data_IF_449960146392
#
_entry.id   IF_449960146392
#
_cell.length_a   1.000
_cell.length_b   1.000
_cell.length_c   1.000
_cell.angle_alpha   90.00
_cell.angle_beta   90.00
_cell.angle_gamma   90.00
#
_symmetry.space_group_name_H-M   'P 1'
#
loop_
_entity.id
_entity.type
_entity.pdbx_description
1 polymer ?
#
# COMPACT_ATOMS: atom_id res chain seq x y z
N UNK A 1 33.09 -24.40 20.55
CA UNK A 1 31.39 -24.90 19.85
C UNK A 1 29.97 -24.23 21.00
N UNK A 2 29.53 -23.17 20.65
CA UNK A 2 28.67 -22.95 21.42
C UNK A 2 27.60 -22.27 20.57
N UNK A 3 26.57 -21.81 20.43
CA UNK A 3 25.55 -21.93 19.47
C UNK A 3 25.33 -20.00 19.70
N UNK A 4 24.94 -19.58 18.71
CA UNK A 4 24.37 -17.96 18.48
C UNK A 4 23.13 -18.16 18.77
N UNK A 5 22.89 -17.36 19.65
CA UNK A 5 21.48 -16.86 20.25
C UNK A 5 20.64 -16.03 19.12
N UNK A 6 19.53 -16.33 18.93
CA UNK A 6 18.98 -15.25 17.76
C UNK A 6 18.10 -14.28 18.72
N UNK A 7 18.63 -13.04 18.57
CA UNK A 7 17.70 -11.90 18.82
C UNK A 7 16.37 -12.13 18.68
N UNK A 8 15.75 -12.15 19.76
CA UNK A 8 14.67 -11.98 19.53
C UNK A 8 14.13 -10.39 19.69
N UNK A 9 13.53 -9.88 18.79
CA UNK A 9 12.45 -8.69 18.03
C UNK A 9 11.78 -8.88 19.43
N UNK A 10 11.60 -7.23 20.48
CA UNK A 10 10.95 -7.40 21.26
C UNK A 10 9.77 -6.22 21.07
N UNK A 11 8.62 -6.68 20.23
CA UNK A 11 7.82 -5.65 20.20
C UNK A 11 6.88 -5.41 21.55
N UNK A 12 6.71 -4.42 22.12
CA UNK A 12 6.11 -4.73 23.21
C UNK A 12 5.21 -3.90 23.11
N UNK A 13 3.63 -4.33 22.11
CA UNK A 13 2.82 -3.74 22.21
C UNK A 13 1.67 -4.43 23.18
N UNK A 14 0.59 -3.81 23.74
CA UNK A 14 -0.61 -4.24 24.24
C UNK A 14 -1.54 -5.35 24.01
N UNK A 15 -1.16 -6.55 24.08
CA UNK A 15 -1.58 -7.62 23.87
C UNK A 15 -2.34 -7.69 24.38
N UNK A 16 -3.76 -8.09 23.81
CA UNK A 16 -5.10 -8.82 23.94
C UNK A 16 -4.57 -9.93 24.60
N UNK A 17 -5.09 -10.90 24.87
CA UNK A 17 -4.70 -12.39 25.37
C UNK A 17 -4.99 -12.89 24.33
N UNK A 18 -3.66 -13.82 23.90
CA UNK A 18 -3.81 -14.64 22.56
C UNK A 18 -4.76 -15.38 22.45
N UNK A 19 -5.55 -15.38 21.50
CA UNK A 19 -6.83 -17.00 21.51
C UNK A 19 -5.81 -17.73 20.93
N UNK A 20 -6.14 -18.98 22.05
CA UNK A 20 -5.37 -20.18 21.83
C UNK A 20 -5.28 -20.68 20.56
N UNK A 21 -3.71 -20.79 19.72
CA UNK A 21 -3.40 -20.41 18.28
C UNK A 21 -4.20 -21.34 17.74
N UNK A 22 -5.20 -20.86 16.62
CA UNK A 22 -6.03 -21.22 15.93
C UNK A 22 -6.29 -21.72 15.06
N UNK A 23 -5.11 -22.76 14.04
CA UNK A 23 -4.65 -23.07 12.98
C UNK A 23 -5.84 -22.49 11.98
N UNK A 24 -5.44 -21.58 11.13
CA UNK A 24 -6.16 -21.20 9.92
C UNK A 24 -4.93 -22.20 8.72
N UNK A 25 -5.69 -22.24 7.97
CA UNK A 25 -5.05 -22.95 6.74
C UNK A 25 -4.21 -21.78 5.59
N UNK A 26 -3.22 -21.99 5.69
CA UNK A 26 -2.24 -20.58 5.10
C UNK A 26 -1.59 -21.49 4.28
N UNK A 27 -0.96 -20.89 2.98
CA UNK A 27 -0.07 -21.17 2.19
C UNK A 27 1.02 -20.22 1.87
N UNK A 28 1.60 -20.56 2.54
CA UNK A 28 3.52 -19.98 3.10
C UNK A 28 4.21 -19.65 1.51
N UNK A 29 5.03 -19.02 1.94
CA UNK A 29 6.04 -18.45 0.90
C UNK A 29 6.54 -19.46 0.35
N UNK A 30 6.58 -20.79 0.85
CA UNK A 30 8.16 -21.88 -0.12
C UNK A 30 6.42 -22.68 -0.84
N UNK A 31 5.49 -22.52 -0.80
CA UNK A 31 4.14 -22.76 -1.92
C UNK A 31 4.54 -22.02 -2.93
N UNK A 32 4.09 -20.34 -2.44
CA UNK A 32 3.70 -19.41 -3.27
C UNK A 32 4.93 -18.69 -3.62
N UNK A 33 5.76 -19.12 -3.84
CA UNK A 33 7.05 -18.70 -4.40
C UNK A 33 7.18 -18.63 -6.55
N UNK A 34 6.87 -19.82 -6.36
CA UNK A 34 6.54 -21.08 -7.65
C UNK A 34 5.72 -20.18 -8.42
N UNK A 35 3.97 -20.51 -7.50
CA UNK A 35 3.33 -19.79 -7.92
C UNK A 35 3.26 -18.28 -8.74
N UNK A 36 3.89 -17.30 -7.56
CA UNK A 36 4.14 -15.98 -7.97
C UNK A 36 5.19 -15.76 -8.97
N UNK A 37 5.64 -16.29 -9.37
CA UNK A 37 7.49 -16.51 -10.52
C UNK A 37 7.43 -17.39 -11.51
N UNK A 38 6.05 -17.95 -11.72
CA UNK A 38 5.45 -19.58 -12.93
C UNK A 38 6.22 -19.09 -14.15
N UNK A 39 6.60 -17.48 -14.51
CA UNK A 39 7.32 -17.09 -15.52
C UNK A 39 8.80 -16.46 -15.74
N UNK A 40 9.17 -17.22 -16.24
CA UNK A 40 10.68 -17.11 -16.07
C UNK A 40 11.27 -15.69 -16.36
N UNK A 41 10.76 -14.13 -16.39
CA UNK A 41 10.80 -13.06 -17.15
C UNK A 41 11.05 -12.52 -15.73
N UNK A 42 10.56 -12.82 -14.81
CA UNK A 42 10.92 -12.54 -13.19
C UNK A 42 11.94 -12.88 -11.99
N UNK A 43 12.16 -13.92 -12.53
CA UNK A 43 13.05 -15.01 -12.06
C UNK A 43 14.49 -14.36 -11.10
N UNK A 44 14.94 -13.38 -11.64
CA UNK A 44 16.26 -12.20 -10.93
C UNK A 44 15.50 -11.70 -9.72
N UNK A 45 14.06 -11.17 -9.70
CA UNK A 45 13.40 -10.41 -8.74
C UNK A 45 13.07 -11.52 -6.95
N UNK A 46 13.05 -12.88 -7.60
CA UNK A 46 12.72 -13.99 -6.80
C UNK A 46 13.45 -14.01 -5.33
N UNK A 47 14.60 -13.44 -5.68
CA UNK A 47 15.66 -13.32 -4.06
C UNK A 47 14.71 -11.93 -3.14
N UNK A 48 13.80 -11.02 -4.09
CA UNK A 48 13.55 -9.96 -3.43
C UNK A 48 12.25 -10.53 -2.42
N UNK A 49 11.29 -11.42 -2.79
CA UNK A 49 10.41 -11.96 -2.06
C UNK A 49 10.80 -12.50 -0.86
N UNK A 50 10.56 -11.50 0.08
CA UNK A 50 10.99 -11.96 1.80
C UNK A 50 10.24 -13.05 2.32
N UNK A 51 8.57 -12.96 1.66
CA UNK A 51 7.71 -13.71 3.35
C UNK A 51 6.22 -13.33 2.32
N UNK A 52 5.62 -14.21 1.99
CA UNK A 52 4.27 -14.07 1.42
C UNK A 52 3.57 -15.31 2.24
N UNK A 53 1.85 -14.87 2.50
CA UNK A 53 0.92 -15.98 2.56
C UNK A 53 -0.30 -15.22 2.25
N UNK A 54 -1.08 -16.45 2.02
CA UNK A 54 -2.28 -17.09 1.06
C UNK A 54 -3.19 -17.18 2.50
N UNK A 55 -4.09 -16.46 2.73
CA UNK A 55 -5.20 -16.84 4.14
C UNK A 55 -6.73 -16.83 3.41
N UNK A 56 -6.82 -17.48 3.58
CA UNK A 56 -8.80 -17.53 3.58
C UNK A 56 -9.88 -16.71 4.56
N UNK A 57 -10.00 -15.71 3.49
CA UNK A 57 -11.21 -14.49 4.17
C UNK A 57 -11.90 -14.82 5.10
N UNK A 58 -12.19 -15.63 5.14
CA UNK A 58 -13.67 -15.88 5.96
C UNK A 58 -13.19 -16.28 7.49
N UNK A 59 -11.99 -17.52 6.97
CA UNK A 59 -11.66 -18.15 8.53
C UNK A 59 -10.56 -17.10 9.44
N UNK A 60 -10.21 -15.80 8.48
CA UNK A 60 -9.04 -14.78 9.01
C UNK A 60 -10.03 -13.72 9.79
N UNK A 61 -11.23 -13.38 9.22
CA UNK A 61 -12.25 -12.84 9.52
C UNK A 61 -13.11 -13.19 11.08
N UNK A 62 -13.18 -14.41 11.19
CA UNK A 62 -14.28 -15.22 12.38
C UNK A 62 -12.86 -15.15 13.10
N UNK A 63 -11.72 -15.46 13.07
CA UNK A 63 -10.53 -15.63 14.27
C UNK A 63 -10.35 -14.42 14.86
N UNK A 64 -10.06 -13.71 13.90
CA UNK A 64 -9.36 -11.85 14.23
C UNK A 64 -10.08 -11.50 13.68
N UNK A 65 -11.27 -10.76 14.36
CA UNK A 65 -12.32 -10.23 13.86
C UNK A 65 -11.97 -8.50 13.83
N UNK A 66 -12.32 -7.49 13.23
CA UNK A 66 -11.36 -6.15 13.29
C UNK A 66 -12.11 -5.65 14.46
N UNK A 67 -11.12 -5.08 15.61
CA UNK A 67 -11.30 -4.18 16.62
C UNK A 67 -11.16 -2.79 16.46
N UNK A 68 -12.13 -2.23 15.67
CA UNK A 68 -12.70 -0.76 16.26
C UNK A 68 -12.87 -0.24 17.89
N UNK A 69 -12.01 0.56 17.87
CA UNK A 69 -12.21 1.33 19.46
C UNK A 69 -12.47 2.63 19.92
N UNK A 70 -12.81 3.16 18.66
CA UNK A 70 -13.50 5.03 18.21
C UNK A 70 -14.45 4.43 18.12
N UNK A 71 -15.90 5.06 19.06
CA UNK A 71 -17.11 5.48 18.59
C UNK A 71 -17.58 5.35 17.46
N UNK A 72 -17.21 6.28 16.62
CA UNK A 72 -17.68 6.41 15.02
C UNK A 72 -16.98 5.28 14.00
N UNK A 73 -16.13 4.89 14.33
CA UNK A 73 -15.65 3.44 13.49
C UNK A 73 -16.80 2.32 14.10
N UNK A 74 -16.80 1.98 15.07
CA UNK A 74 -17.81 0.90 15.77
C UNK A 74 -19.39 1.31 15.08
N UNK A 75 -19.54 3.14 15.24
CA UNK A 75 -21.15 2.84 14.85
C UNK A 75 -20.84 2.75 13.21
N UNK A 76 -20.01 2.80 12.16
CA UNK A 76 -20.27 2.40 10.83
C UNK A 76 -20.46 1.35 10.37
N UNK A 77 -19.45 0.51 11.53
CA UNK A 77 -19.42 -0.92 11.34
C UNK A 77 -20.32 -1.68 11.76
N UNK A 78 -21.08 -1.27 13.03
CA UNK A 78 -22.37 -1.36 13.07
C UNK A 78 -23.40 -1.07 11.89
N UNK A 79 -23.54 0.13 11.52
CA UNK A 79 -24.35 0.08 10.40
C UNK A 79 -24.12 -0.92 9.00
N UNK A 80 -22.95 -1.38 8.71
CA UNK A 80 -22.62 -2.25 8.17
C UNK A 80 -23.42 -3.30 8.01
N UNK A 81 -23.10 -4.31 9.27
CA UNK A 81 -23.49 -4.98 9.74
C UNK A 81 -25.21 -5.36 10.34
N UNK A 82 -25.67 -4.34 10.67
CA UNK A 82 -27.31 -3.80 10.23
C UNK A 82 -28.26 -4.49 8.90
N UNK A 83 -26.84 -3.82 8.08
CA UNK A 83 -27.96 -3.12 6.41
C UNK A 83 -27.53 -4.95 5.65
N UNK A 84 -26.21 -5.57 5.89
CA UNK A 84 -25.82 -6.59 5.34
C UNK A 84 -25.10 -7.28 6.05
N UNK A 85 -25.21 -7.83 7.57
CA UNK A 85 -24.52 -8.62 8.15
C UNK A 85 -23.33 -9.38 7.44
N UNK A 86 -22.39 -8.44 7.27
CA UNK A 86 -21.34 -8.52 6.27
C UNK A 86 -19.82 -9.91 7.00
N UNK A 87 -19.92 -11.04 6.04
CA UNK A 87 -19.12 -12.11 5.79
C UNK A 87 -18.31 -12.04 4.68
N UNK A 88 -17.26 -12.23 4.95
CA UNK A 88 -16.43 -12.43 3.55
C UNK A 88 -16.91 -13.79 2.95
N UNK A 89 -16.35 -13.89 1.25
CA UNK A 89 -17.17 -14.92 0.90
C UNK A 89 -16.30 -16.36 0.79
N UNK A 90 -16.82 -17.01 0.86
CA UNK A 90 -16.63 -18.67 1.48
C UNK A 90 -15.16 -19.15 0.71
N UNK A 91 -15.30 -18.54 -0.44
CA UNK A 91 -14.09 -19.38 -1.17
C UNK A 91 -12.62 -17.91 -1.71
N UNK A 92 -12.77 -16.82 -0.77
CA UNK A 92 -12.08 -15.87 -1.18
C UNK A 92 -10.62 -16.17 -0.30
N UNK A 93 -9.36 -15.73 -1.13
CA UNK A 93 -8.33 -15.91 0.03
C UNK A 93 -7.38 -13.78 -0.15
N UNK A 94 -6.99 -13.35 0.89
CA UNK A 94 -5.89 -12.63 0.77
C UNK A 94 -5.01 -13.15 0.40
N UNK A 95 -4.41 -12.40 -0.32
CA UNK A 95 -2.33 -13.01 -0.56
C UNK A 95 -1.90 -11.49 0.03
N UNK A 96 -1.14 -11.80 1.05
CA UNK A 96 0.07 -10.81 1.67
C UNK A 96 1.36 -10.93 1.50
N UNK A 97 2.18 -10.15 0.17
CA UNK A 97 3.59 -9.92 0.49
C UNK A 97 4.08 -9.19 1.01
N UNK A 98 5.74 -9.94 1.78
CA UNK A 98 6.69 -8.51 1.92
C UNK A 98 7.98 -8.98 1.23
N UNK A 99 8.45 -7.32 0.80
CA UNK A 99 9.23 -7.78 -0.18
C UNK A 99 11.11 -6.75 0.45
N UNK A 100 11.66 -7.49 -0.18
CA UNK A 100 12.93 -7.05 0.34
C UNK A 100 13.57 -5.90 -0.64
N UNK A 101 14.04 -4.74 -0.46
CA UNK A 101 14.12 -3.39 -0.89
C UNK A 101 14.94 -3.98 -2.73
N UNK A 102 14.41 -3.16 -3.75
CA UNK A 102 15.02 -3.54 -5.10
C UNK A 102 16.31 -2.52 -4.90
N UNK A 103 17.50 -2.69 -5.23
CA UNK A 103 18.07 -1.40 -6.17
C UNK A 103 17.02 -1.10 -7.46
N UNK A 104 16.75 0.57 -7.39
CA UNK A 104 16.32 0.61 -8.58
C UNK A 104 17.30 0.22 -9.91
N UNK A 105 16.75 0.48 -10.63
CA UNK A 105 17.72 0.14 -12.08
C UNK A 105 16.58 0.62 -13.47
N UNK A 106 17.69 1.52 -14.61
CA UNK A 106 17.17 1.57 -15.78
C UNK A 106 17.17 0.66 -16.81
N UNK A 107 16.25 0.42 -17.11
CA UNK A 107 16.53 -0.65 -18.37
C UNK A 107 16.35 0.20 -19.86
N UNK A 108 17.82 0.22 -20.09
CA UNK A 108 18.09 0.18 -21.24
C UNK A 108 17.45 -0.13 -22.84
N UNK A 109 16.43 -0.85 -22.56
CA UNK A 109 15.35 -1.29 -23.73
C UNK A 109 14.08 -1.15 -23.66
N UNK A 110 13.48 -0.43 -22.68
CA UNK A 110 12.50 -0.16 -22.26
C UNK A 110 11.63 0.11 -23.31
N UNK A 111 10.69 -0.59 -23.67
CA UNK A 111 9.73 -0.24 -25.03
C UNK A 111 8.96 0.19 -24.36
N UNK A 112 8.15 0.14 -22.69
CA UNK A 112 6.99 0.63 -22.11
C UNK A 112 6.82 2.23 -21.88
N UNK A 113 6.44 3.24 -22.21
CA UNK A 113 5.80 4.77 -21.41
C UNK A 113 4.85 4.34 -20.09
N UNK A 114 5.14 4.52 -19.21
CA UNK A 114 4.55 4.53 -18.06
C UNK A 114 3.05 5.96 -18.76
N UNK A 115 2.44 5.81 -18.70
CA UNK A 115 1.44 6.84 -18.86
C UNK A 115 0.79 7.50 -17.50
N UNK A 116 0.57 8.66 -17.09
CA UNK A 116 0.61 9.38 -15.61
C UNK A 116 -0.74 10.01 -16.58
N UNK A 117 -1.74 9.73 -15.38
CA UNK A 117 -3.04 10.10 -15.96
C UNK A 117 -3.87 11.72 -14.25
N UNK A 118 -4.25 12.94 -14.49
CA UNK A 118 -4.27 13.27 -12.86
C UNK A 118 -5.72 13.08 -13.28
N UNK A 119 -6.35 13.26 -11.95
CA UNK A 119 -7.87 12.68 -11.76
C UNK A 119 -7.72 13.50 -10.57
N UNK A 120 -9.14 14.59 -10.38
CA UNK A 120 -9.68 15.68 -9.38
C UNK A 120 -10.55 14.45 -8.81
N UNK A 121 -10.44 13.72 -7.87
CA UNK A 121 -10.85 12.72 -7.41
C UNK A 121 -9.93 12.23 -5.98
N UNK A 122 -11.33 11.25 -5.51
CA UNK A 122 -10.71 10.37 -4.29
C UNK A 122 -10.42 8.75 -4.82
N UNK A 123 -10.16 7.51 -4.19
CA UNK A 123 -10.01 6.53 -4.68
C UNK A 123 -11.19 6.11 -4.82
N UNK A 124 -12.51 5.66 -5.73
CA UNK A 124 -13.39 5.20 -5.62
C UNK A 124 -13.50 3.35 -5.91
N UNK A 125 -12.58 3.12 -6.26
CA UNK A 125 -11.95 1.33 -6.76
C UNK A 125 -13.16 1.06 -7.48
N UNK A 126 -13.31 1.74 -8.53
CA UNK A 126 -14.20 1.52 -9.50
C UNK A 126 -13.11 1.10 -10.83
N UNK A 127 -13.47 -0.24 -11.21
CA UNK A 127 -12.65 -0.70 -12.14
C UNK A 127 -12.51 0.25 -13.82
N UNK A 128 -11.40 0.26 -13.67
CA UNK A 128 -11.41 1.56 -15.42
C UNK A 128 -10.49 1.22 -16.72
N UNK A 129 -10.19 -0.15 -16.30
CA UNK A 129 -9.24 -1.16 -16.82
C UNK A 129 -10.33 -2.52 -17.48
N UNK A 130 -10.19 -3.42 -18.83
CA UNK A 130 -11.11 -4.52 -19.02
C UNK A 130 -10.46 -5.78 -17.59
N UNK A 131 -11.19 -6.15 -17.19
CA UNK A 131 -11.23 -7.11 -16.03
C UNK A 131 -10.00 -8.28 -16.63
N UNK A 132 -10.44 -8.65 -18.09
CA UNK A 132 -9.42 -9.79 -18.60
C UNK A 132 -7.95 -9.22 -18.32
N UNK A 133 -7.82 -8.24 -18.62
CA UNK A 133 -6.61 -7.63 -19.29
C UNK A 133 -5.84 -7.17 -17.85
N UNK A 134 -6.43 -5.99 -17.25
CA UNK A 134 -5.53 -5.31 -16.04
C UNK A 134 -5.75 -5.94 -15.21
N UNK A 135 -4.94 -5.29 -13.80
CA UNK A 135 -4.75 -5.38 -12.63
C UNK A 135 -4.57 -3.83 -11.93
N UNK A 136 -5.36 -3.56 -11.27
CA UNK A 136 -5.42 -2.21 -10.24
C UNK A 136 -4.78 -2.13 -8.92
N UNK A 137 -4.16 -1.35 -8.66
CA UNK A 137 -3.21 -1.26 -7.53
C UNK A 137 -3.44 -0.11 -6.95
N UNK A 138 -3.91 -0.03 -5.43
CA UNK A 138 -3.81 1.36 -4.76
C UNK A 138 -2.84 1.53 -3.89
N UNK A 139 -2.24 2.80 -3.46
CA UNK A 139 -1.32 3.29 -2.76
C UNK A 139 -1.90 3.04 -1.63
N UNK A 140 -1.59 2.43 -0.67
CA UNK A 140 -1.85 2.78 0.99
C UNK A 140 -0.91 3.40 1.41
N UNK A 141 -1.08 4.77 2.14
CA UNK A 141 -0.38 5.66 2.54
C UNK A 141 0.50 5.09 3.92
N UNK A 142 0.57 4.36 4.28
CA UNK A 142 1.22 3.28 5.43
C UNK A 142 2.12 4.29 6.48
N UNK A 143 1.64 3.58 7.73
CA UNK A 143 2.42 4.17 8.58
C UNK A 143 3.95 2.92 8.58
N UNK A 144 4.67 2.67 9.42
CA UNK A 144 5.89 1.72 9.65
C UNK A 144 5.29 0.76 9.81
N UNK A 145 4.00 0.44 10.97
CA UNK A 145 3.52 -0.28 11.71
C UNK A 145 1.84 -0.44 10.83
N UNK A 146 1.73 -1.50 9.67
CA UNK A 146 0.67 -1.33 9.01
C UNK A 146 -0.70 -1.79 9.63
N UNK A 147 -1.61 -0.32 9.12
CA UNK A 147 -2.57 -0.32 10.22
C UNK A 147 -2.73 -0.01 11.63
N UNK A 148 -1.72 0.30 12.29
CA UNK A 148 -1.60 0.72 13.47
C UNK A 148 -2.69 1.41 14.22
N UNK A 149 -2.79 2.16 13.50
CA UNK A 149 -4.04 3.45 13.78
C UNK A 149 -5.47 3.17 13.31
N UNK A 150 -6.10 1.73 12.73
CA UNK A 150 -6.76 2.04 12.41
C UNK A 150 -8.14 1.97 13.28
N UNK A 151 -7.81 1.21 14.32
CA UNK A 151 -9.01 1.68 15.34
C UNK A 151 -9.22 2.76 16.22
N UNK A 152 -8.20 3.98 16.19
CA UNK A 152 -8.24 5.30 16.45
C UNK A 152 -9.06 6.27 16.10
N UNK A 153 -9.16 7.63 16.92
CA UNK A 153 -10.53 8.25 16.30
C UNK A 153 -10.22 8.87 15.06
N UNK A 154 -9.07 8.78 13.94
CA UNK A 154 -9.15 9.89 13.27
C UNK A 154 -9.24 9.21 11.92
N UNK A 155 -9.25 9.73 10.88
CA UNK A 155 -9.47 8.88 9.63
C UNK A 155 -9.03 9.89 8.00
N UNK A 156 -7.30 9.16 8.48
CA UNK A 156 -6.23 9.47 7.58
C UNK A 156 -6.29 8.02 6.33
N UNK A 157 -5.54 8.23 5.35
CA UNK A 157 -6.37 7.72 4.42
C UNK A 157 -5.64 6.00 4.23
N UNK A 158 -4.89 5.34 5.51
CA UNK A 158 -4.87 4.06 5.73
C UNK A 158 -6.13 3.81 6.54
N UNK A 159 -6.10 4.32 7.65
CA UNK A 159 -7.81 4.51 8.61
C UNK A 159 -9.03 4.24 7.51
N UNK A 160 -9.11 5.24 6.60
CA UNK A 160 -9.66 5.13 5.95
C UNK A 160 -10.20 3.76 4.74
N UNK A 161 -9.26 2.96 4.84
CA UNK A 161 -9.32 1.68 3.53
C UNK A 161 -9.64 0.87 4.48
N UNK A 162 -9.12 1.06 5.48
CA UNK A 162 -9.07 -0.27 7.05
C UNK A 162 -11.09 -0.44 7.35
N UNK A 163 -11.72 0.86 7.60
CA UNK A 163 -12.97 1.38 7.51
C UNK A 163 -13.75 0.79 6.12
N UNK A 164 -13.27 1.15 4.90
CA UNK A 164 -13.60 0.62 3.63
C UNK A 164 -13.64 -1.22 3.64
N UNK A 165 -12.41 -1.29 3.65
CA UNK A 165 -12.21 -2.62 3.34
C UNK A 165 -12.28 -3.71 4.72
N UNK A 166 -13.29 -3.94 5.44
CA UNK A 166 -12.73 -4.18 7.18
C UNK A 166 -12.15 -5.35 7.39
N UNK A 167 -12.35 -6.42 6.55
CA UNK A 167 -11.14 -7.80 6.22
C UNK A 167 -9.69 -6.97 6.60
N UNK A 168 -9.09 -5.70 6.28
CA UNK A 168 -7.99 -5.30 7.05
C UNK A 168 -7.58 -5.37 8.27
N UNK A 169 -8.64 -5.51 8.59
CA UNK A 169 -9.01 -4.76 10.55
C UNK A 169 -8.78 -6.36 11.15
N UNK A 170 -9.09 -7.35 10.27
CA UNK A 170 -8.63 -8.44 10.67
C UNK A 170 -7.23 -9.15 10.45
N UNK A 171 -7.07 -8.74 9.11
CA UNK A 171 -5.31 -8.93 9.19
C UNK A 171 -4.45 -7.86 9.83
N UNK A 172 -4.71 -7.02 10.01
CA UNK A 172 -4.29 -6.25 11.45
C UNK A 172 -3.81 -7.28 12.62
N UNK A 173 -5.35 -7.74 13.18
CA UNK A 173 -5.73 -8.30 14.51
C UNK A 173 -4.94 -9.51 14.26
N UNK A 174 -4.67 -10.15 13.27
CA UNK A 174 -4.05 -11.62 12.68
C UNK A 174 -2.41 -11.67 12.63
N UNK A 175 -1.80 -10.15 11.99
CA UNK A 175 -0.19 -9.91 12.22
C UNK A 175 0.12 -9.60 13.69
N UNK A 176 -0.68 -9.06 14.62
CA UNK A 176 0.03 -8.72 15.75
C UNK A 176 -0.60 -9.57 16.73
N UNK A 177 -1.27 -10.41 16.71
CA UNK A 177 -1.46 -11.99 17.44
C UNK A 177 -0.50 -13.03 17.06
N UNK A 178 -0.23 -13.33 16.18
CA UNK A 178 0.17 -14.00 15.61
C UNK A 178 2.11 -14.08 14.99
N UNK A 179 2.53 -15.27 15.73
CA UNK A 179 3.96 -15.05 15.41
C UNK A 179 4.15 -15.63 14.05
N UNK A 180 5.69 -15.68 13.60
CA UNK A 180 6.36 -16.19 12.28
C UNK A 180 4.79 -16.18 11.14
N UNK A 181 4.64 -15.02 11.30
CA UNK A 181 3.73 -14.57 10.31
C UNK A 181 4.74 -13.14 9.17
N UNK A 182 4.18 -12.84 7.98
CA UNK A 182 4.70 -11.63 6.94
C UNK A 182 5.28 -10.14 8.19
N UNK A 183 4.58 -10.39 9.05
CA UNK A 183 4.53 -9.07 9.81
C UNK A 183 4.72 -7.52 9.89
N UNK A 184 3.84 -6.54 10.33
CA UNK A 184 3.20 -5.57 10.26
C UNK A 184 4.10 -4.54 9.95
N UNK A 185 5.47 -4.35 9.60
CA UNK A 185 6.17 -3.55 9.46
C UNK A 185 6.18 -3.53 8.10
N UNK A 186 6.29 -1.95 7.54
CA UNK A 186 6.26 -1.80 6.07
C UNK A 186 8.08 -1.04 5.63
N UNK A 187 8.46 -0.55 7.07
CA UNK A 187 9.77 -0.52 6.74
C UNK A 187 11.03 -1.78 7.86
N UNK A 188 12.32 -1.93 7.60
CA UNK A 188 12.83 -2.63 8.65
C UNK A 188 14.07 -2.33 8.92
N UNK A 189 15.24 -2.65 9.08
CA UNK A 189 16.42 -1.94 9.69
C UNK A 189 17.56 -2.90 8.83
N UNK A 190 18.78 -1.96 8.43
CA UNK A 190 19.85 -2.81 8.10
C UNK A 190 20.50 -3.47 8.74
N UNK A 191 20.88 -4.62 8.91
CA UNK A 191 21.53 -5.54 10.58
C UNK A 191 22.84 -4.62 10.32
N UNK A 192 23.14 -3.94 9.55
CA UNK A 192 25.32 -3.87 9.60
C UNK A 192 25.54 -1.89 9.94
N UNK A 193 24.24 -1.18 9.95
CA UNK A 193 24.11 0.13 9.99
C UNK A 193 22.58 0.84 10.32
N UNK A 194 21.98 -0.18 11.07
CA UNK A 194 20.74 0.32 11.41
C UNK A 194 19.69 1.08 10.88
N UNK A 195 20.37 1.79 9.40
CA UNK A 195 19.40 3.02 8.94
C UNK A 195 17.91 2.05 8.08
N UNK A 196 16.70 2.68 8.21
CA UNK A 196 15.60 2.00 7.69
C UNK A 196 15.80 1.47 6.23
N UNK A 197 15.24 0.45 6.11
CA UNK A 197 15.29 -0.03 4.15
C UNK A 197 13.98 0.28 4.40
N UNK A 198 13.47 -0.18 2.97
CA UNK A 198 11.79 -0.26 2.73
C UNK A 198 11.53 -1.85 2.69
N UNK A 199 10.45 -1.83 3.11
CA UNK A 199 9.94 -3.11 3.13
C UNK A 199 8.43 -3.03 3.04
N UNK A 200 7.96 -3.17 1.18
CA UNK A 200 6.81 -2.81 1.39
C UNK A 200 6.18 -4.22 1.37
N UNK A 201 4.69 -3.58 1.95
CA UNK A 201 3.75 -5.12 1.73
C UNK A 201 2.50 -4.81 0.72
N UNK A 202 2.54 -6.06 0.35
CA UNK A 202 1.50 -5.74 -0.71
C UNK A 202 0.22 -6.75 -0.77
N UNK A 203 -1.08 -6.38 -0.43
CA UNK A 203 -2.31 -7.25 -0.27
C UNK A 203 -3.47 -7.05 -1.25
N UNK A 204 -3.65 -8.22 -1.70
CA UNK A 204 -4.56 -8.45 -2.94
C UNK A 204 -5.78 -9.17 -2.44
N UNK A 205 -6.82 -8.75 -3.58
CA UNK A 205 -8.23 -9.71 -3.31
C UNK A 205 -8.85 -9.34 -1.92
N UNK A 206 -8.89 -8.06 -1.47
CA UNK A 206 -9.76 -7.08 -0.62
C UNK A 206 -11.04 -6.89 -0.85
N UNK A 207 -11.72 -7.30 -0.34
CA UNK A 207 -13.38 -6.55 -0.76
C UNK A 207 -14.07 -5.12 0.28
N UNK A 208 -13.94 -4.55 -0.68
CA UNK A 208 -14.16 -3.28 -0.03
C UNK A 208 -16.24 -3.46 0.07
N UNK A 209 -16.66 -2.96 0.94
CA UNK A 209 -17.96 -3.31 1.58
C UNK A 209 -18.42 -1.57 2.16
N UNK A 210 -17.69 -0.67 2.27
CA UNK A 210 -18.48 0.22 2.97
C UNK A 210 -17.46 1.45 1.35
N UNK A 211 -18.44 2.45 1.19
CA UNK A 211 -18.09 3.59 0.57
C UNK A 211 -18.51 4.82 1.88
N UNK A 212 -17.41 5.31 2.08
CA UNK A 212 -17.32 6.45 3.34
C UNK A 212 -17.61 8.19 2.42
N UNK A 213 -18.50 8.62 1.90
CA UNK A 213 -18.13 10.41 1.70
C UNK A 213 -17.68 11.33 2.78
N UNK A 214 -16.35 11.21 2.39
CA UNK A 214 -15.28 12.01 3.23
C UNK A 214 -15.42 13.45 3.46
N UNK A 215 -15.90 13.90 2.18
CA UNK A 215 -16.17 15.43 1.84
C UNK A 215 -16.11 16.53 3.21
N UNK A 216 -16.67 15.80 4.78
CA UNK A 216 -17.15 16.80 5.21
C UNK A 216 -16.91 15.91 7.36
N UNK A 217 -15.94 14.96 6.73
CA UNK A 217 -15.87 14.01 7.60
C UNK A 217 -14.29 13.12 7.75
N UNK A 218 -13.38 14.35 7.05
CA UNK A 218 -11.92 13.52 6.63
C UNK A 218 -10.98 13.70 8.17
N UNK A 219 -9.98 13.03 8.28
CA UNK A 219 -8.98 13.65 9.66
C UNK A 219 -9.92 13.58 10.55
N UNK A 220 -9.39 15.23 11.59
CA UNK A 220 -10.08 15.38 12.88
C UNK A 220 -11.67 15.60 13.19
N UNK A 221 -12.11 16.06 11.47
CA UNK A 221 -13.51 16.05 11.17
C UNK A 221 -14.25 14.75 11.41
N UNK A 222 -13.54 13.99 11.62
CA UNK A 222 -14.20 12.73 11.72
C UNK A 222 -14.58 12.20 13.19
N UNK A 223 -13.63 12.66 14.26
CA UNK A 223 -14.02 12.47 15.45
C UNK A 223 -14.77 13.24 16.00
N UNK A 224 -14.92 14.66 15.54
CA UNK A 224 -16.18 15.38 16.04
C UNK A 224 -17.55 14.87 15.14
N UNK A 225 -17.64 14.32 14.19
CA UNK A 225 -18.64 13.93 13.22
C UNK A 225 -19.64 12.93 14.26
N UNK A 226 -21.25 13.92 14.61
CA UNK A 226 -22.04 13.24 14.97
C UNK A 226 -23.05 11.84 13.91
N UNK A 227 -23.50 10.98 15.05
CA UNK A 227 -24.21 9.81 14.12
C UNK A 227 -24.99 10.42 12.70
N UNK A 228 -25.75 11.36 12.71
CA UNK A 228 -26.65 11.79 11.73
C UNK A 228 -25.33 11.82 10.36
N UNK A 229 -24.30 12.80 10.69
CA UNK A 229 -23.58 12.70 9.41
C UNK A 229 -22.84 11.61 9.22
N UNK A 230 -22.53 10.85 10.13
CA UNK A 230 -21.83 9.63 9.58
C UNK A 230 -22.89 8.37 8.99
N UNK A 231 -24.03 8.83 9.52
CA UNK A 231 -25.12 8.02 8.56
C UNK A 231 -25.69 8.34 7.17
N UNK A 232 -25.48 9.85 7.07
CA UNK A 232 -25.03 10.11 5.45
C UNK A 232 -24.42 10.55 4.61
N UNK A 233 -22.96 10.13 5.37
CA UNK A 233 -21.87 9.86 4.48
C UNK A 233 -21.44 8.47 3.85
N UNK A 234 -22.54 7.46 5.09
CA UNK A 234 -22.18 5.82 4.97
C UNK A 234 -23.14 5.21 4.12
N UNK A 235 -22.37 4.74 2.70
CA UNK A 235 -22.95 3.65 1.97
C UNK A 235 -22.40 1.98 2.22
N UNK A 236 -23.24 1.38 2.04
CA UNK A 236 -23.13 0.00 1.67
C UNK A 236 -22.61 -0.54 0.19
N UNK A 237 -21.60 -1.04 0.40
CA UNK A 237 -21.46 -1.30 -1.62
C UNK A 237 -21.58 -2.94 -1.34
N UNK A 238 -22.72 -3.13 -2.28
CA UNK A 238 -22.87 -4.37 -3.03
C UNK A 238 -23.08 -4.60 -4.58
N UNK A 239 -22.83 -5.50 -4.94
CA UNK A 239 -21.82 -6.87 -4.35
C UNK A 239 -20.64 -6.05 -4.18
N UNK A 240 -19.53 -6.25 -3.22
CA UNK A 240 -18.29 -5.96 -2.67
C UNK A 240 -17.32 -5.86 -4.28
N UNK A 241 -16.50 -4.57 -3.95
CA UNK A 241 -15.59 -4.08 -4.92
C UNK A 241 -14.06 -5.11 -4.42
N UNK A 242 -13.48 -5.17 -5.72
CA UNK A 242 -12.21 -6.04 -5.09
C UNK A 242 -11.01 -4.90 -5.27
N UNK A 243 -10.28 -4.70 -4.34
CA UNK A 243 -8.98 -3.67 -3.87
C UNK A 243 -7.73 -4.80 -3.52
N UNK A 244 -7.03 -4.03 -4.47
CA UNK A 244 -5.20 -4.51 -4.33
C UNK A 244 -4.68 -3.36 -3.59
N UNK A 245 -3.86 -3.45 -2.98
CA UNK A 245 -3.08 -2.66 -1.87
C UNK A 245 -1.75 -2.27 -1.90
N UNK A 246 -0.96 -1.38 -2.36
CA UNK A 246 0.35 -1.39 -2.01
C UNK A 246 0.61 -0.27 -0.75
N UNK A 247 1.10 -1.12 0.20
CA UNK A 247 1.49 -0.19 1.34
C UNK A 247 2.88 0.21 1.73
N UNK A 248 3.02 1.33 1.70
CA UNK A 248 4.39 2.13 1.52
C UNK A 248 4.89 3.01 2.47
N UNK A 249 5.53 2.81 3.00
CA UNK A 249 5.84 4.22 4.03
C UNK A 249 6.56 5.41 3.69
N UNK A 250 6.21 6.67 3.58
CA UNK A 250 6.90 7.60 3.10
C UNK A 250 7.99 8.09 3.77
N UNK A 251 9.10 8.80 4.09
CA UNK A 251 10.05 9.45 5.19
C UNK A 251 9.18 10.22 5.61
N UNK A 252 9.48 10.60 7.05
CA UNK A 252 8.73 11.42 7.83
C UNK A 252 9.18 12.49 8.40
N UNK A 253 8.77 13.47 9.25
CA UNK A 253 9.53 14.61 9.97
C UNK A 253 11.06 14.87 9.62
N UNK A 254 10.76 14.83 8.16
CA UNK A 254 12.29 15.82 7.76
C UNK A 254 12.34 17.31 7.80
N UNK A 255 13.64 18.04 7.67
CA UNK A 255 13.20 19.73 7.92
C UNK A 255 14.32 19.97 6.22
N UNK A 256 14.28 21.25 5.80
CA UNK A 256 15.80 21.63 5.26
C UNK A 256 15.21 21.02 3.68
N UNK A 257 16.77 21.14 2.74
CA UNK A 257 16.73 20.34 1.60
C UNK A 257 16.71 18.98 1.83
N UNK A 258 16.17 18.34 0.87
CA UNK A 258 16.76 16.92 0.61
C UNK A 258 17.91 16.05 0.33
N UNK A 259 18.00 15.19 1.44
CA UNK A 259 19.36 14.23 1.16
C UNK A 259 19.05 13.52 -0.11
N UNK A 260 20.64 13.21 -0.46
CA UNK A 260 20.77 11.70 -1.25
C UNK A 260 20.14 10.32 -0.74
N UNK A 261 20.22 10.38 0.38
CA UNK A 261 19.93 8.72 1.21
C UNK A 261 18.37 9.33 1.34
N UNK A 262 17.75 10.37 1.73
CA UNK A 262 15.99 10.50 1.67
C UNK A 262 15.98 10.48 0.17
N UNK A 263 16.29 10.68 -0.72
CA UNK A 263 15.94 10.53 -1.81
C UNK A 263 15.87 9.23 -2.41
N UNK A 264 17.19 8.71 -1.88
CA UNK A 264 17.28 7.27 -2.26
C UNK A 264 16.33 6.02 -1.88
N UNK A 265 15.78 6.49 -0.39
CA UNK A 265 14.86 5.29 -0.02
C UNK A 265 13.34 5.74 -0.53
N UNK A 266 13.39 7.31 -0.88
CA UNK A 266 11.94 7.36 -1.47
C UNK A 266 11.90 6.36 -2.23
N UNK A 267 12.53 6.74 -3.82
CA UNK A 267 12.82 5.85 -4.87
C UNK A 267 12.97 4.45 -4.34
N UNK A 268 13.66 4.25 -3.57
CA UNK A 268 13.80 2.44 -3.51
C UNK A 268 12.40 2.12 -2.66
N UNK A 269 12.01 3.02 -2.03
CA UNK A 269 10.50 2.41 -1.85
C UNK A 269 9.36 2.58 -2.39
N UNK A 270 9.12 2.82 -3.78
CA UNK A 270 8.21 3.31 -4.43
C UNK A 270 8.42 2.51 -5.82
N UNK A 271 9.72 1.90 -6.32
CA UNK A 271 9.95 1.19 -6.81
C UNK A 271 9.91 -0.22 -6.29
N UNK A 272 10.27 -0.38 -5.37
CA UNK A 272 10.05 -1.90 -4.71
C UNK A 272 8.51 -2.39 -4.85
N UNK A 273 8.08 -1.56 -4.34
CA UNK A 273 6.12 -1.56 -3.96
C UNK A 273 5.53 -1.92 -5.87
N UNK A 274 5.96 -0.97 -6.62
CA UNK A 274 5.63 -0.92 -7.79
C UNK A 274 6.14 -1.91 -8.35
N UNK A 275 7.03 -2.21 -8.35
CA UNK A 275 7.36 -3.42 -9.13
C UNK A 275 7.28 -5.05 -8.78
N UNK A 276 6.86 -5.06 -7.08
CA UNK A 276 6.05 -5.80 -6.93
C UNK A 276 4.90 -6.25 -7.19
N UNK A 277 4.23 -5.10 -7.27
CA UNK A 277 2.81 -5.22 -8.29
C UNK A 277 2.62 -5.48 -9.40
N UNK A 278 3.90 -5.13 -9.97
CA UNK A 278 4.11 -5.73 -11.71
C UNK A 278 4.15 -7.16 -11.77
N UNK A 279 5.28 -7.78 -10.73
CA UNK A 279 5.65 -9.01 -10.49
C UNK A 279 4.32 -9.58 -10.15
N UNK A 280 3.66 -9.25 -9.28
CA UNK A 280 2.52 -10.11 -8.94
C UNK A 280 0.76 -9.91 -9.77
N UNK A 281 1.23 -8.84 -11.13
CA UNK A 281 -0.21 -9.05 -11.50
C UNK A 281 -0.86 -10.22 -11.99
N UNK A 282 0.17 -11.19 -12.55
CA UNK A 282 -1.08 -12.78 -12.98
C UNK A 282 -1.26 -13.14 -11.45
N UNK A 283 -1.06 -13.68 -10.65
CA UNK A 283 -1.87 -14.12 -9.24
C UNK A 283 -2.40 -13.45 -8.67
N UNK A 284 -2.43 -12.03 -8.73
CA UNK A 284 -3.58 -11.29 -8.36
C UNK A 284 -4.67 -10.91 -9.16
N UNK A 285 -4.47 -11.00 -10.45
CA UNK A 285 -5.63 -11.35 -11.61
C UNK A 285 -6.28 -12.64 -11.21
N UNK A 286 -5.59 -13.73 -10.97
CA UNK A 286 -6.44 -15.14 -11.01
C UNK A 286 -6.79 -15.17 -9.61
N UNK A 287 -6.92 -14.85 -8.98
CA UNK A 287 -7.44 -14.64 -7.44
C UNK A 287 -8.32 -14.01 -8.24
N UNK A 288 -8.79 -12.18 -8.22
CA UNK A 288 -9.44 -11.33 -8.50
C UNK A 288 -10.65 -11.60 -9.46
N UNK A 289 -10.34 -12.47 -10.51
CA UNK A 289 -11.28 -13.03 -11.13
C UNK A 289 -11.24 -14.62 -11.79
N UNK A 290 -10.88 -15.42 -10.82
CA UNK A 290 -10.93 -16.81 -10.62
C UNK A 290 -10.35 -17.45 -11.90
N UNK A 291 -9.59 -16.76 -12.76
CA UNK A 291 -8.86 -16.94 -14.30
C UNK A 291 -7.68 -16.81 -14.28
N UNK A 292 -6.93 -18.03 -15.55
CA UNK A 292 -5.39 -17.04 -15.62
C UNK A 292 -5.77 -16.74 -16.62
N UNK A 293 -4.52 -16.04 -16.83
CA UNK A 293 -4.73 -15.03 -18.09
C UNK A 293 -3.21 -15.74 -18.49
N UNK A 294 -3.30 -16.47 -19.92
CA UNK A 294 -1.94 -16.65 -20.78
C UNK A 294 -1.55 -14.74 -21.49
N UNK A 295 -1.69 -13.77 -21.02
CA UNK A 295 -1.31 -12.30 -21.50
C UNK A 295 -1.07 -11.60 -20.56
N UNK A 296 -0.02 -10.67 -20.93
CA UNK A 296 0.58 -9.60 -20.10
C UNK A 296 -0.49 -9.01 -20.14
N UNK A 297 -0.56 -8.76 -18.51
CA UNK A 297 -1.35 -8.03 -18.09
C UNK A 297 -1.34 -6.71 -17.25
N UNK A 298 -2.21 -5.50 -18.16
CA UNK A 298 -1.81 -4.24 -17.96
C UNK A 298 -1.75 -3.87 -16.44
N UNK A 299 -0.53 -3.32 -15.74
CA UNK A 299 -0.79 -2.95 -14.12
C UNK A 299 -0.68 -1.52 -13.68
N UNK A 300 -1.68 -1.15 -13.66
CA UNK A 300 -2.16 0.44 -13.24
C UNK A 300 -2.14 0.73 -11.70
N UNK A 301 -1.25 1.87 -11.10
CA UNK A 301 -1.51 1.91 -9.97
C UNK A 301 -2.18 3.68 -10.01
N UNK A 302 -2.88 2.99 -8.66
CA UNK A 302 -4.27 4.76 -8.31
C UNK A 302 -2.97 4.98 -7.03
N UNK A 303 -2.58 6.43 -6.89
CA UNK A 303 -1.80 7.15 -5.93
C UNK A 303 -2.63 8.33 -5.81
N UNK A 304 -1.54 9.51 -4.96
CA UNK A 304 -1.86 10.58 -4.95
C UNK A 304 -1.03 11.59 -4.31
N UNK A 305 -1.06 12.13 -3.28
CA UNK A 305 -0.15 12.95 -2.24
C UNK A 305 0.46 12.18 -1.29
N UNK A 306 1.11 10.67 -1.66
CA UNK A 306 1.96 10.41 -0.58
C UNK A 306 3.15 10.66 0.24
N UNK A 307 2.68 11.00 1.73
CA UNK A 307 3.35 11.87 2.83
C UNK A 307 3.16 13.32 2.57
N UNK A 308 2.25 13.34 1.78
CA UNK A 308 2.83 15.03 1.69
C UNK A 308 1.93 16.08 2.71
N UNK A 309 0.99 15.21 3.07
CA UNK A 309 -0.18 15.52 4.49
C UNK A 309 0.47 15.75 5.45
N UNK A 310 0.29 14.54 6.55
CA UNK A 310 0.83 14.34 8.10
C UNK A 310 2.36 14.54 8.23
N UNK A 311 2.91 13.94 7.36
CA UNK A 311 4.46 13.44 6.92
C UNK A 311 5.29 14.85 6.45
N UNK A 312 4.42 15.65 6.00
CA UNK A 312 5.37 17.14 5.29
C UNK A 312 6.19 17.00 4.22
N UNK A 313 5.78 15.89 3.44
CA UNK A 313 6.67 15.79 2.21
C UNK A 313 6.29 16.80 1.08
N UNK A 314 7.44 17.49 0.24
CA UNK A 314 7.75 17.93 -0.81
C UNK A 314 6.52 17.42 -1.72
N UNK A 315 5.43 17.98 -2.28
CA UNK A 315 4.53 17.57 -3.45
C UNK A 315 5.43 16.88 -4.93
N UNK A 316 6.42 18.14 -5.34
CA UNK A 316 6.91 17.91 -6.52
C UNK A 316 7.88 16.87 -5.81
N UNK A 317 8.54 16.46 -5.04
CA UNK A 317 9.49 15.43 -4.78
C UNK A 317 8.77 14.26 -4.91
N UNK A 318 7.27 14.09 -3.80
CA UNK A 318 6.71 12.74 -4.04
C UNK A 318 6.41 12.37 -5.57
N UNK A 319 5.59 13.78 -6.00
CA UNK A 319 5.64 13.18 -7.75
C UNK A 319 6.60 12.79 -8.54
N UNK A 320 7.77 12.76 -8.77
CA UNK A 320 8.79 13.08 -9.59
C UNK A 320 9.52 11.63 -9.26
N UNK A 321 9.47 11.31 -7.43
CA UNK A 321 9.79 9.81 -7.64
C UNK A 321 8.78 8.65 -7.65
N UNK A 322 7.83 8.79 -7.79
CA UNK A 322 6.63 8.22 -7.78
C UNK A 322 6.54 7.88 -9.44
N UNK A 323 6.87 9.02 -10.10
CA UNK A 323 6.58 9.09 -11.95
C UNK A 323 7.50 7.82 -12.64
N UNK A 324 9.04 8.20 -11.90
CA UNK A 324 10.29 7.89 -12.13
C UNK A 324 10.29 5.92 -11.53
N UNK A 325 9.68 5.53 -10.17
CA UNK A 325 9.64 4.33 -10.28
C UNK A 325 8.66 3.43 -10.76
N UNK A 326 7.48 4.48 -11.59
CA UNK A 326 6.59 3.75 -12.10
C UNK A 326 7.29 3.10 -13.40
N UNK A 327 8.12 4.32 -13.98
CA UNK A 327 8.63 4.12 -15.19
C UNK A 327 9.74 2.77 -14.90
N UNK A 328 10.73 2.75 -14.08
CA UNK A 328 11.43 1.85 -13.91
C UNK A 328 11.07 0.76 -13.87
N UNK A 329 9.48 0.57 -12.90
CA UNK A 329 9.19 -0.56 -12.93
C UNK A 329 8.27 -1.60 -13.94
N UNK A 330 8.34 -0.29 -15.05
CA UNK A 330 7.19 -1.08 -16.20
C UNK A 330 5.90 -1.03 -16.10
N UNK A 331 5.36 0.08 -14.94
CA UNK A 331 4.27 -0.22 -14.83
C UNK A 331 3.66 0.61 -15.86
N UNK A 332 2.07 0.50 -16.39
CA UNK A 332 1.59 0.59 -17.89
C UNK A 332 0.94 2.00 -17.48
N UNK A 333 0.39 2.33 -16.38
CA UNK A 333 -0.03 3.42 -15.97
C UNK A 333 -0.13 4.11 -14.67
N UNK A 334 -0.10 5.06 -14.51
CA UNK A 334 -0.47 5.98 -13.09
C UNK A 334 -1.37 7.12 -13.10
N UNK A 335 -2.67 6.96 -12.42
CA UNK A 335 -3.64 7.40 -12.20
C UNK A 335 -3.59 7.83 -10.54
N UNK A 336 -3.02 9.32 -10.78
CA UNK A 336 -2.85 10.57 -9.59
C UNK A 336 -4.06 11.23 -9.10
N UNK A 337 -4.58 10.72 -7.90
CA UNK A 337 -5.46 11.34 -7.40
C UNK A 337 -5.11 12.60 -6.97
N UNK A 338 -5.75 13.98 -7.67
CA UNK A 338 -4.92 15.00 -6.86
C UNK A 338 -5.97 15.72 -5.97
N UNK A 339 -6.83 15.03 -5.48
CA UNK A 339 -8.68 15.92 -4.36
C UNK A 339 -8.83 17.13 -4.92
N UNK A 340 -7.97 17.62 -4.55
CA UNK A 340 -8.58 19.00 -5.69
C UNK A 340 -7.68 19.69 -6.99
N UNK A 341 -8.38 20.90 -7.69
CA UNK A 341 -7.17 21.52 -8.68
C UNK A 341 -6.26 22.45 -7.78
N UNK A 342 -5.85 22.45 -6.83
CA UNK A 342 -4.92 23.70 -6.28
C UNK A 342 -3.63 23.33 -6.66
N UNK A 343 -3.16 22.21 -6.76
CA UNK A 343 -1.93 21.89 -6.48
C UNK A 343 -1.29 22.02 -8.37
N UNK A 344 -1.84 22.13 -9.22
CA UNK A 344 -2.19 22.16 -10.42
C UNK A 344 -0.34 22.63 -11.15
N UNK A 345 0.11 23.67 -10.41
CA UNK A 345 1.32 23.86 -10.77
C UNK A 345 2.70 23.17 -10.16
N UNK A 346 2.07 22.46 -9.27
CA UNK A 346 3.64 21.57 -8.71
C UNK A 346 3.73 20.10 -9.75
N UNK A 347 2.25 20.01 -10.28
CA UNK A 347 1.74 18.74 -11.34
C UNK A 347 2.96 19.56 -12.90
N UNK A 348 2.62 20.58 -13.17
CA UNK A 348 3.36 21.01 -14.58
C UNK A 348 4.85 21.24 -13.94
N UNK A 349 5.35 21.28 -12.83
CA UNK A 349 6.99 21.34 -12.83
C UNK A 349 7.26 19.95 -12.86
N UNK A 350 6.69 18.99 -11.95
CA UNK A 350 6.99 17.66 -11.51
C UNK A 350 7.12 17.01 -13.03
N UNK A 351 6.16 17.13 -13.83
CA UNK A 351 6.40 16.81 -15.34
C UNK A 351 7.66 17.05 -16.25
N UNK A 352 7.50 18.47 -15.91
CA UNK A 352 8.60 18.99 -16.85
C UNK A 352 9.58 18.64 -16.07
N UNK A 353 10.27 18.16 -15.04
CA UNK A 353 11.41 17.60 -14.01
C UNK A 353 11.47 16.16 -14.54
N UNK A 354 10.26 15.17 -14.46
CA UNK A 354 10.06 13.84 -15.02
C UNK A 354 11.05 14.00 -16.82
N UNK A 355 10.68 14.42 -17.43
CA UNK A 355 10.83 14.61 -19.05
C UNK A 355 12.20 14.35 -18.69
N UNK A 356 13.14 15.48 -18.29
CA UNK A 356 14.34 15.78 -18.23
C UNK A 356 15.02 14.46 -17.55
N UNK A 357 14.76 13.91 -16.76
CA UNK A 357 14.99 12.79 -15.46
C UNK A 357 15.42 11.44 -16.38
N UNK A 358 14.08 11.11 -17.20
CA UNK A 358 13.86 10.36 -18.03
C UNK A 358 15.15 9.65 -18.67
N UNK A 359 15.54 10.49 -19.46
CA UNK A 359 17.03 10.49 -20.26
C UNK A 359 18.05 10.33 -19.52
N UNK A 360 18.25 10.86 -18.31
CA UNK A 360 19.70 10.12 -17.46
C UNK A 360 19.59 8.50 -17.67
N UNK A 361 20.63 7.70 -17.59
CA UNK A 361 21.04 6.29 -17.68
C UNK A 361 21.29 5.81 -16.51
N UNK A 362 21.68 6.68 -15.95
CA UNK A 362 21.78 5.88 -14.31
C UNK A 362 21.11 6.48 -12.97
N UNK A 363 20.61 5.78 -11.73
CA UNK A 363 19.98 6.12 -11.06
C UNK A 363 20.49 7.18 -10.26
N UNK A 364 22.08 6.92 -9.93
CA UNK A 364 23.06 7.80 -9.30
C UNK A 364 23.10 8.88 -9.35
N UNK A 365 22.97 9.31 -10.76
CA UNK A 365 22.98 10.55 -11.69
C UNK A 365 21.26 11.02 -11.49
N UNK A 366 20.14 10.49 -12.00
CA UNK A 366 18.97 10.86 -11.31
C UNK A 366 18.97 11.20 -9.75
N UNK A 367 19.17 10.98 -8.98
CA UNK A 367 19.52 11.28 -7.47
C UNK A 367 20.12 12.60 -7.55
N UNK A 368 21.43 12.57 -7.88
CA UNK A 368 22.78 13.71 -8.17
C UNK A 368 21.45 15.13 -8.75
N UNK A 369 20.92 14.93 -9.54
CA UNK A 369 19.91 15.86 -10.58
C UNK A 369 18.69 16.54 -9.80
N UNK A 370 18.24 15.23 -8.79
CA UNK A 370 17.23 15.73 -7.98
C UNK A 370 17.68 16.63 -7.25
N UNK A 371 18.56 16.37 -6.08
CA UNK A 371 19.62 17.10 -5.31
C UNK A 371 19.78 18.28 -5.40
N UNK A 372 20.26 18.67 -6.44
CA UNK A 372 20.23 19.80 -7.15
C UNK A 372 19.15 20.75 -7.60
N UNK A 373 18.08 20.19 -7.68
CA UNK A 373 16.59 21.13 -7.67
C UNK A 373 16.60 21.62 -6.29
N UNK A 374 17.13 21.28 -5.35
CA UNK A 374 17.21 21.64 -3.67
C UNK A 374 15.38 21.79 -3.36
N UNK A 375 14.97 20.99 -3.68
CA UNK A 375 13.58 20.86 -3.27
C UNK A 375 13.88 20.95 -1.22
N UNK A 376 12.36 21.23 -0.19
CA UNK A 376 13.02 21.60 0.81
C UNK A 376 11.48 20.86 1.02
N UNK A 377 11.89 20.36 2.34
CA UNK A 377 10.58 19.75 3.36
C UNK A 377 9.53 20.82 3.38
N UNK A 378 8.18 20.39 3.15
CA UNK A 378 6.69 21.25 3.34
C UNK A 378 6.59 20.85 5.01
N UNK A 379 5.36 21.60 5.51
CA UNK A 379 5.12 21.65 6.79
C UNK A 379 3.71 20.81 6.71
N UNK A 380 4.01 19.89 7.79
CA UNK A 380 3.27 18.78 8.01
C UNK A 380 2.19 19.70 8.73
N UNK A 381 0.38 19.24 8.03
CA UNK A 381 -0.77 19.69 8.40
C UNK A 381 -1.29 19.06 10.01
N UNK A 382 -0.41 18.02 10.67
CA UNK A 382 -0.64 18.11 12.33
C UNK A 382 -2.22 17.73 12.17
N UNK A 383 -2.81 16.67 10.88
CA UNK A 383 -3.89 15.68 10.99
C UNK A 383 -3.42 14.48 11.64
#
# INVERSE_FOLDING_TARGET
MATRSHSRFTDDVFCTPVPTAAEINIKTVDTLRDEIFSSNSNEQFRAGLHTAEEIKSRELYEKYPPNFKHENKIFIFDLLNKEHKYSPSEHKSILITRWKPFVPFIETNNSIKTKVSYHKDVFDYKPIGDKETTVEWYLNFANSDLFGYYGGRLLAQDELQVLECVELGALREYLVQTTNTVGSHTVGSNANNSKSVPTPILISNVERVIDLNTKHIYGNAFADANKKQLTEAFHAVHPPQIVNLIAIEAPSHGEGPYTYDQIHFILSTSYTGFKAAQILANKTHTMNNHQSSSKTLRTIIHTGWWGCGAYGNNRQMMLITQMLAAQWAQIDEIIFHTQTDEHQDDIKQADNIFKKLIEVKKVEEVIDEIVKLNLQWEKSNNT
#
